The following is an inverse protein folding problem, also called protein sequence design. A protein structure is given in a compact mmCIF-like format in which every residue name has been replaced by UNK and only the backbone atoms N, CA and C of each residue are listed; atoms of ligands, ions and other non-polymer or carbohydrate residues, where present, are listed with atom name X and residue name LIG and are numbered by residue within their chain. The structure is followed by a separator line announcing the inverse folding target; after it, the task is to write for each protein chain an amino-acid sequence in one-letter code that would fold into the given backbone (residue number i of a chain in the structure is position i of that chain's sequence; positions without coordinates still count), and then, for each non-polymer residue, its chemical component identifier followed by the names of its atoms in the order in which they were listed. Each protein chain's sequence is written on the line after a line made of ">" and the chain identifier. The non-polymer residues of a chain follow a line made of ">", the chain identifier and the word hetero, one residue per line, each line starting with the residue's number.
data_IF_199599496473
#
_entry.id   IF_199599496473
#
_cell.length_a   1.000
_cell.length_b   1.000
_cell.length_c   1.000
_cell.angle_alpha   90.00
_cell.angle_beta   90.00
_cell.angle_gamma   90.00
#
_symmetry.space_group_name_H-M   'P 1'
#
loop_
_entity.id
_entity.type
_entity.pdbx_description
1 polymer ?
#
# COMPACT_ATOMS: atom_id res chain seq x y z
N UNK A 1 47.66 -13.93 22.90
CA UNK A 1 46.25 -13.74 22.22
C UNK A 1 46.93 -13.33 20.96
N UNK A 2 46.59 -14.24 20.04
CA UNK A 2 46.85 -14.30 18.69
C UNK A 2 46.18 -13.68 17.69
N UNK A 3 46.77 -12.30 16.89
CA UNK A 3 46.04 -11.24 16.35
C UNK A 3 45.92 -12.38 14.98
N UNK A 4 46.14 -13.56 14.51
CA UNK A 4 45.76 -14.11 13.08
C UNK A 4 44.06 -14.66 13.57
N UNK A 5 44.20 -15.17 14.78
CA UNK A 5 42.72 -15.86 15.42
C UNK A 5 41.34 -14.58 15.05
N UNK A 6 41.79 -13.33 15.16
CA UNK A 6 40.56 -12.47 14.87
C UNK A 6 40.69 -11.61 13.70
N UNK A 7 41.75 -11.87 12.73
CA UNK A 7 41.63 -11.64 11.38
C UNK A 7 40.40 -12.27 11.17
N UNK A 8 40.78 -14.32 11.01
CA UNK A 8 39.83 -14.89 10.50
C UNK A 8 37.99 -14.92 10.90
N UNK A 9 38.03 -14.22 12.47
CA UNK A 9 36.94 -14.13 12.65
C UNK A 9 36.13 -13.09 11.92
N UNK A 10 36.92 -12.25 11.42
CA UNK A 10 36.32 -10.72 11.32
C UNK A 10 36.19 -11.23 9.59
N UNK A 11 37.17 -11.99 8.93
CA UNK A 11 36.54 -12.35 7.84
C UNK A 11 35.26 -13.15 7.29
N UNK A 12 34.94 -14.22 8.46
CA UNK A 12 33.94 -15.02 8.61
C UNK A 12 32.62 -14.00 8.94
N UNK A 13 32.35 -12.99 9.87
CA UNK A 13 31.32 -12.10 10.09
C UNK A 13 31.28 -10.92 8.95
N UNK A 14 32.02 -11.03 7.87
CA UNK A 14 31.79 -9.99 6.72
C UNK A 14 31.21 -10.93 5.74
N UNK A 15 31.40 -12.03 5.48
CA UNK A 15 31.03 -13.12 4.95
C UNK A 15 29.39 -13.70 5.34
N UNK A 16 29.37 -13.47 6.32
CA UNK A 16 27.71 -13.43 7.28
C UNK A 16 27.17 -12.89 7.09
N UNK A 17 27.57 -11.55 7.32
CA UNK A 17 26.75 -9.83 6.95
C UNK A 17 26.05 -9.83 5.05
N UNK A 18 27.09 -10.40 4.37
CA UNK A 18 26.65 -9.98 3.18
C UNK A 18 26.04 -10.87 2.67
N UNK A 19 26.04 -12.60 3.37
CA UNK A 19 24.90 -13.38 3.00
C UNK A 19 23.27 -12.63 3.84
N UNK A 20 23.57 -12.03 4.92
CA UNK A 20 22.36 -11.84 5.56
C UNK A 20 22.22 -10.33 4.65
N UNK A 21 22.91 -9.28 4.28
CA UNK A 21 22.32 -8.66 3.60
C UNK A 21 21.53 -9.16 2.13
N UNK A 22 21.87 -10.07 1.13
CA UNK A 22 21.58 -10.85 0.29
C UNK A 22 20.15 -11.24 0.45
N UNK A 23 20.21 -12.38 1.30
CA UNK A 23 18.81 -12.71 1.54
C UNK A 23 17.52 -11.70 2.35
N UNK A 24 18.21 -10.65 2.62
CA UNK A 24 17.31 -9.30 3.05
C UNK A 24 17.01 -8.54 1.94
N UNK A 25 17.79 -8.53 1.04
CA UNK A 25 17.21 -8.29 -0.25
C UNK A 25 16.13 -8.85 -1.50
N UNK A 26 16.37 -10.07 -0.75
CA UNK A 26 15.50 -11.33 -1.58
C UNK A 26 14.05 -11.37 -1.08
N UNK A 27 14.13 -11.08 0.24
CA UNK A 27 12.78 -10.88 1.26
C UNK A 27 12.27 -9.49 0.66
N UNK A 28 12.84 -8.69 0.61
CA UNK A 28 12.34 -7.25 -0.03
C UNK A 28 11.95 -7.40 -1.01
N UNK A 29 12.24 -7.92 -2.78
CA UNK A 29 11.65 -7.96 -3.67
C UNK A 29 10.63 -9.05 -3.69
N UNK A 30 10.72 -9.74 -2.77
CA UNK A 30 9.71 -11.06 -2.70
C UNK A 30 8.53 -10.54 -2.01
N UNK A 31 8.58 -9.01 -1.02
CA UNK A 31 7.04 -8.24 -0.87
C UNK A 31 6.47 -7.51 -1.65
N UNK A 32 7.68 -7.25 -2.81
CA UNK A 32 6.86 -5.73 -3.37
C UNK A 32 6.30 -7.08 -4.40
N UNK A 33 7.09 -8.07 -5.01
CA UNK A 33 6.25 -9.12 -5.67
C UNK A 33 4.64 -9.80 -5.43
N UNK A 34 5.08 -9.64 -4.36
CA UNK A 34 3.47 -10.30 -3.52
C UNK A 34 2.68 -8.91 -3.18
N UNK A 35 3.21 -7.70 -3.26
CA UNK A 35 2.27 -6.54 -2.99
C UNK A 35 1.82 -6.39 -4.30
N UNK A 36 2.74 -6.48 -5.76
CA UNK A 36 2.11 -6.26 -6.64
C UNK A 36 1.36 -7.38 -7.63
N UNK A 37 1.91 -8.36 -7.00
CA UNK A 37 0.28 -9.71 -7.26
C UNK A 37 -0.67 -9.67 -6.68
N UNK A 38 -0.98 -9.12 -5.18
CA UNK A 38 -2.17 -8.66 -4.79
C UNK A 38 -2.98 -7.75 -5.39
N UNK A 39 -2.18 -6.53 -5.64
CA UNK A 39 -2.96 -5.42 -5.95
C UNK A 39 -3.01 -6.32 -7.60
N UNK A 40 -2.64 -6.67 -8.72
CA UNK A 40 -3.01 -6.76 -10.10
C UNK A 40 -3.80 -8.20 -10.19
N UNK A 41 -4.43 -8.66 -8.88
CA UNK A 41 -5.65 -9.06 -9.41
C UNK A 41 -7.29 -8.40 -9.17
N UNK A 42 -6.79 -7.27 -8.75
CA UNK A 42 -7.98 -6.27 -8.82
C UNK A 42 -7.87 -5.65 -10.72
N UNK A 43 -8.62 -5.39 -11.26
CA UNK A 43 -8.75 -4.96 -12.54
C UNK A 43 -8.79 -3.37 -12.39
N UNK A 44 -8.49 -2.34 -12.96
CA UNK A 44 -8.75 -1.10 -12.53
C UNK A 44 -9.86 -0.57 -12.37
N UNK A 45 -10.64 0.40 -11.50
CA UNK A 45 -11.74 0.73 -11.61
C UNK A 45 -12.32 1.95 -12.75
N UNK A 46 -13.47 1.35 -13.29
CA UNK A 46 -14.11 1.87 -14.85
C UNK A 46 -14.98 2.61 -14.40
N UNK A 47 -15.72 2.21 -13.39
CA UNK A 47 -16.96 3.29 -13.13
C UNK A 47 -18.17 2.73 -13.14
N UNK A 48 -18.14 0.98 -13.62
CA UNK A 48 -19.61 0.26 -13.61
C UNK A 48 -20.16 -0.38 -12.71
N UNK A 49 -19.27 -0.20 -11.37
CA UNK A 49 -19.94 -0.38 -9.70
C UNK A 49 -19.72 1.12 -9.16
N UNK A 50 -20.91 1.62 -8.08
CA UNK A 50 -20.66 2.46 -6.99
C UNK A 50 -19.29 2.31 -6.43
N UNK A 51 -18.67 3.29 -6.19
CA UNK A 51 -17.91 3.17 -5.37
C UNK A 51 -17.17 3.05 -4.43
N UNK A 52 -18.46 2.61 -3.50
CA UNK A 52 -17.94 2.19 -2.15
C UNK A 52 -17.94 0.87 -2.49
N UNK A 53 -18.89 -0.28 -3.25
CA UNK A 53 -18.81 -1.46 -3.28
C UNK A 53 -17.49 -2.09 -3.84
N UNK A 54 -17.11 -1.30 -4.71
CA UNK A 54 -15.52 -1.65 -5.31
C UNK A 54 -14.21 -1.28 -4.33
N UNK A 55 -14.27 -0.37 -3.56
CA UNK A 55 -13.34 0.09 -2.91
C UNK A 55 -13.04 -1.34 -1.39
N UNK A 56 -14.65 -1.13 -1.48
CA UNK A 56 -14.56 -2.52 -0.08
C UNK A 56 -13.95 -3.85 -0.28
N UNK A 57 -14.25 -3.92 -2.19
CA UNK A 57 -14.13 -5.36 -2.37
C UNK A 57 -12.69 -5.41 -2.55
N UNK A 58 -12.07 -4.18 -2.86
CA UNK A 58 -10.21 -4.32 -3.10
C UNK A 58 -9.76 -4.66 -1.52
N UNK A 59 -10.54 -3.72 -0.50
CA UNK A 59 -9.62 -3.45 0.86
C UNK A 59 -9.62 -4.64 1.48
N UNK A 60 -11.27 -5.19 1.40
CA UNK A 60 -11.51 -6.49 2.25
C UNK A 60 -10.71 -7.52 2.00
N UNK A 61 -10.05 -7.89 0.63
CA UNK A 61 -9.60 -8.62 0.20
C UNK A 61 -8.05 -8.30 -0.01
N UNK A 62 -7.35 -7.51 0.88
CA UNK A 62 -5.81 -6.79 0.62
C UNK A 62 -5.52 -7.31 2.31
N UNK A 63 -6.94 -7.19 3.06
CA UNK A 63 -7.16 -7.81 4.37
C UNK A 63 -6.68 -8.68 4.63
N UNK A 64 -7.96 -9.52 3.88
CA UNK A 64 -7.87 -11.30 3.99
C UNK A 64 -6.68 -12.06 3.43
N UNK A 65 -5.73 -11.45 2.69
CA UNK A 65 -4.68 -11.92 2.00
C UNK A 65 -3.48 -11.21 2.72
N UNK A 66 -3.56 -10.88 3.98
CA UNK A 66 -2.29 -9.80 4.72
C UNK A 66 -2.63 -10.09 6.06
N UNK A 67 -4.03 -10.47 6.66
CA UNK A 67 -4.60 -10.14 7.94
C UNK A 67 -3.33 -10.34 8.81
N UNK A 68 -2.68 -11.43 8.61
CA UNK A 68 -1.26 -11.86 10.16
C UNK A 68 -0.14 -10.95 9.95
N UNK A 69 0.06 -10.56 8.57
CA UNK A 69 1.28 -9.67 7.91
C UNK A 69 0.88 -8.07 8.19
N UNK A 70 -0.08 -8.08 8.03
CA UNK A 70 -0.84 -6.29 7.99
C UNK A 70 -1.27 -6.26 9.66
N UNK A 71 -1.72 -7.05 10.58
CA UNK A 71 -1.74 -6.78 11.85
C UNK A 71 -0.18 -6.55 12.30
N UNK A 72 0.64 -7.59 12.10
CA UNK A 72 2.14 -7.71 12.50
C UNK A 72 2.42 -6.34 12.17
N UNK A 73 2.43 -5.75 10.67
CA UNK A 73 3.16 -4.36 10.28
C UNK A 73 2.38 -3.19 10.93
N UNK A 74 1.15 -3.04 11.39
CA UNK A 74 0.80 -2.24 12.21
C UNK A 74 1.08 -1.74 13.26
N UNK A 75 1.79 -3.05 13.89
CA UNK A 75 1.79 -3.36 15.28
C UNK A 75 3.52 -3.55 15.73
N UNK A 76 4.23 -3.44 14.45
CA UNK A 76 5.75 -4.29 14.38
C UNK A 76 6.60 -2.75 14.45
N UNK A 77 5.99 -1.75 13.41
CA UNK A 77 6.62 -0.55 13.74
C UNK A 77 5.44 0.97 13.99
N UNK A 78 5.80 1.70 14.69
CA UNK A 78 5.16 3.13 15.23
C UNK A 78 4.30 3.57 13.97
N UNK A 79 3.15 3.16 12.98
CA UNK A 79 2.21 3.92 12.58
C UNK A 79 2.56 3.69 10.49
N UNK A 80 4.11 3.01 10.34
CA UNK A 80 4.49 3.33 8.90
C UNK A 80 3.26 2.55 8.21
N UNK A 81 2.45 1.96 8.44
CA UNK A 81 1.20 1.36 7.49
C UNK A 81 0.53 2.09 7.69
N UNK A 82 0.09 3.75 7.91
CA UNK A 82 -0.86 4.67 8.24
C UNK A 82 -1.90 4.83 7.59
N UNK A 83 -2.97 5.55 7.42
CA UNK A 83 -3.61 6.15 6.06
C UNK A 83 -3.53 6.69 5.01
N UNK A 84 -2.14 7.31 4.86
CA UNK A 84 -1.52 7.92 4.19
C UNK A 84 -1.11 6.61 2.97
N UNK A 85 -0.38 5.81 3.31
CA UNK A 85 -0.06 4.60 2.24
C UNK A 85 -1.39 3.53 2.19
N UNK A 86 -2.10 3.44 3.14
CA UNK A 86 -3.51 2.69 2.63
C UNK A 86 -4.11 3.57 1.73
N UNK A 87 -4.06 5.28 1.56
CA UNK A 87 -4.68 5.94 0.31
C UNK A 87 -3.80 5.78 -0.74
N UNK A 88 -3.01 5.80 -0.84
CA UNK A 88 -1.94 5.77 -1.64
C UNK A 88 -2.11 4.65 -2.80
N UNK A 89 -2.25 3.85 -1.86
CA UNK A 89 -2.54 2.15 -2.41
C UNK A 89 -3.65 1.99 -3.34
N UNK A 90 -4.70 2.73 -2.90
CA UNK A 90 -6.18 2.55 -3.12
C UNK A 90 -6.33 3.43 -4.62
N UNK A 91 -5.34 4.76 -4.56
CA UNK A 91 -5.18 5.73 -5.69
C UNK A 91 -4.89 4.98 -7.02
N UNK A 92 -3.83 3.77 -6.63
CA UNK A 92 -3.48 3.44 -7.76
C UNK A 92 -4.25 2.18 -8.23
N UNK A 93 -5.55 1.80 -8.13
CA UNK A 93 -6.82 1.30 -9.04
C UNK A 93 -7.39 2.35 -9.26
N UNK A 94 -7.47 3.37 -9.72
CA UNK A 94 -8.15 4.29 -9.71
C UNK A 94 -7.49 4.95 -11.38
N UNK A 95 -6.37 4.37 -11.48
CA UNK A 95 -5.92 5.12 -13.01
C UNK A 95 -6.53 5.39 -14.15
N UNK A 96 -7.84 4.05 -14.71
CA UNK A 96 -8.22 4.18 -15.86
C UNK A 96 -9.53 5.32 -16.13
N UNK A 97 -9.78 5.40 -14.64
CA UNK A 97 -11.35 6.44 -14.40
C UNK A 97 -10.63 7.78 -14.29
N UNK A 98 -10.12 7.61 -13.30
CA UNK A 98 -10.34 9.20 -11.96
C UNK A 98 -8.50 9.97 -12.11
N UNK A 99 -8.19 9.78 -13.10
CA UNK A 99 -6.52 10.58 -13.25
C UNK A 99 -6.84 11.62 -13.43
N UNK A 100 -6.45 12.73 -13.11
CA UNK A 100 -5.54 12.82 -11.52
C UNK A 100 -6.47 12.86 -10.54
N UNK A 101 -6.53 11.98 -9.37
CA UNK A 101 -6.92 12.32 -7.87
C UNK A 101 -6.45 13.37 -7.61
N UNK A 102 -7.36 14.52 -6.95
CA UNK A 102 -7.06 15.47 -6.45
C UNK A 102 -6.17 15.65 -5.07
N UNK A 103 -5.79 16.57 -4.81
CA UNK A 103 -4.48 16.62 -3.46
C UNK A 103 -5.79 16.91 -2.32
N UNK A 104 -6.99 17.84 -2.55
CA UNK A 104 -7.74 17.81 -1.50
C UNK A 104 -9.63 17.42 -2.59
N UNK A 105 -10.36 17.27 -0.99
CA UNK A 105 -11.54 16.41 -1.64
C UNK A 105 -12.22 17.69 -1.93
N UNK A 106 -12.52 18.37 -3.38
CA UNK A 106 -13.44 19.68 -3.46
C UNK A 106 -15.11 19.47 -3.04
N UNK A 107 -15.44 18.43 -3.00
CA UNK A 107 -17.10 18.46 -2.53
C UNK A 107 -17.47 18.45 -1.10
N UNK A 108 -15.97 18.34 -0.62
CA UNK A 108 -16.47 18.85 1.29
C UNK A 108 -16.17 19.37 1.73
N UNK A 109 -16.52 20.14 2.42
CA UNK A 109 -16.49 21.82 3.22
C UNK A 109 -14.94 21.63 4.28
N UNK A 110 -14.47 22.85 4.09
CA UNK A 110 -12.82 22.88 4.26
C UNK A 110 -11.64 22.24 2.92
N UNK A 111 -12.46 21.69 2.22
CA UNK A 111 -11.40 20.78 1.29
C UNK A 111 -10.29 19.93 1.92
N UNK A 112 -10.96 18.95 2.73
CA UNK A 112 -9.65 18.29 3.44
C UNK A 112 -9.15 17.66 2.28
N UNK A 113 -7.55 17.07 2.71
CA UNK A 113 -6.58 16.14 2.09
C UNK A 113 -7.08 15.01 1.56
N UNK A 114 -6.82 14.45 0.77
CA UNK A 114 -7.48 13.06 0.21
C UNK A 114 -6.47 12.21 0.80
N UNK A 115 -6.50 11.73 2.08
CA UNK A 115 -4.60 11.41 2.27
C UNK A 115 -5.56 10.23 3.65
N UNK A 116 -6.69 10.39 3.73
CA UNK A 116 -7.51 8.83 4.19
C UNK A 116 -7.99 7.91 3.48
N UNK A 117 -8.22 7.00 3.64
CA UNK A 117 -9.19 6.02 3.25
C UNK A 117 -10.46 6.12 2.84
N UNK A 118 -11.03 6.70 4.06
CA UNK A 118 -13.00 7.68 3.96
C UNK A 118 -12.53 8.72 2.80
N UNK A 119 -11.80 9.54 3.21
CA UNK A 119 -11.61 11.00 2.58
C UNK A 119 -11.56 10.44 0.68
N UNK A 120 -11.26 9.51 0.35
CA UNK A 120 -11.02 9.39 -0.86
C UNK A 120 -12.04 8.84 -1.32
N UNK A 121 -12.96 7.78 -0.40
CA UNK A 121 -14.42 7.41 -0.56
C UNK A 121 -15.37 8.55 -0.68
N UNK A 122 -15.55 9.16 -0.12
CA UNK A 122 -16.19 10.51 0.03
C UNK A 122 -16.17 11.12 -1.67
N UNK A 123 -14.49 11.69 -2.03
CA UNK A 123 -14.61 12.14 -2.92
C UNK A 123 -14.78 11.25 -4.10
N UNK A 124 -14.76 9.64 -4.68
CA UNK A 124 -15.10 9.02 -5.34
C UNK A 124 -16.65 9.23 -5.55
N UNK A 125 -17.17 8.60 -4.68
CA UNK A 125 -18.57 8.92 -4.40
C UNK A 125 -19.30 10.50 -4.76
N UNK A 126 -18.75 11.29 -4.54
CA UNK A 126 -19.50 12.38 -4.71
C UNK A 126 -18.99 12.79 -6.60
N UNK A 127 -17.82 12.14 -6.95
CA UNK A 127 -17.70 12.39 -8.32
C UNK A 127 -18.37 11.37 -9.32
N UNK A 128 -18.96 10.19 -8.65
CA UNK A 128 -19.29 8.79 -9.37
C UNK A 128 -21.02 9.39 -9.43
N UNK A 129 -21.42 9.91 -8.26
CA UNK A 129 -22.67 10.42 -8.70
C UNK A 129 -23.29 11.88 -9.71
N UNK A 130 -22.16 12.46 -9.92
CA UNK A 130 -22.07 13.56 -10.65
C UNK A 130 -22.08 13.32 -12.08
N UNK A 131 -21.39 12.09 -12.04
CA UNK A 131 -20.74 11.64 -13.59
C UNK A 131 -22.02 10.44 -14.18
N UNK A 132 -22.71 9.39 -13.56
CA UNK A 132 -23.35 9.06 -13.47
C UNK A 132 -25.40 9.36 -13.22
N UNK A 133 -25.51 9.96 -12.21
CA UNK A 133 -27.26 9.85 -11.33
C UNK A 133 -27.50 11.66 -12.50
N UNK A 134 -26.68 12.42 -12.44
CA UNK A 134 -26.71 13.51 -12.46
C UNK A 134 -26.87 14.87 -10.99
N UNK A 135 -26.85 15.90 -10.86
CA UNK A 135 -27.76 16.52 -10.04
C UNK A 135 -28.84 17.48 -9.30
#
# INVERSE_FOLDING_TARGET
>A
MNLETHDVEVVQLKEECKAIKHELKKCQDHLELKEKAIFAKYEQYTGQEPPDKYLDKVWNSIVSHLDGSMTALETANAGDFDNVIKCGLLKTKLREKYIPVPANNPYTANNPPINLPDTLQTWMRAKYQRENIGT
#
